data_IF_484640461212
#
_entry.id   IF_484640461212
#
_cell.length_a   1.000
_cell.length_b   1.000
_cell.length_c   1.000
_cell.angle_alpha   90.00
_cell.angle_beta   90.00
_cell.angle_gamma   90.00
#
_symmetry.space_group_name_H-M   'P 1'
#
loop_
_entity.id
_entity.type
_entity.pdbx_description
1 polymer ?
#
# COMPACT_ATOMS: atom_id res chain seq x y z
N UNK A 1 0.85 -42.24 13.58
CA UNK A 1 0.03 -41.15 13.03
C UNK A 1 0.50 -40.10 12.84
N UNK A 2 1.18 -39.08 12.04
CA UNK A 2 1.56 -37.87 11.83
C UNK A 2 0.36 -36.80 11.35
N UNK A 3 -0.06 -35.78 12.10
CA UNK A 3 -0.99 -34.66 11.89
C UNK A 3 -0.29 -34.41 10.72
N UNK A 4 -1.73 -33.77 9.70
CA UNK A 4 -0.77 -33.02 8.78
C UNK A 4 -0.01 -31.58 9.32
N UNK A 5 0.87 -31.15 8.39
CA UNK A 5 1.04 -29.74 8.91
C UNK A 5 -0.06 -28.65 8.67
N UNK A 6 -0.39 -27.84 9.66
CA UNK A 6 -1.05 -26.52 9.09
C UNK A 6 -0.43 -25.74 8.83
N UNK A 7 -0.44 -25.14 7.46
CA UNK A 7 0.15 -24.14 6.54
C UNK A 7 -0.11 -22.78 7.44
N UNK A 8 1.03 -22.55 7.93
CA UNK A 8 1.24 -21.29 8.82
C UNK A 8 0.92 -20.28 7.06
N UNK A 9 0.10 -19.63 7.45
CA UNK A 9 -0.51 -18.30 6.65
C UNK A 9 0.58 -18.08 5.86
N UNK A 10 0.01 -17.92 4.63
CA UNK A 10 0.66 -17.37 3.00
C UNK A 10 1.55 -16.09 3.07
N UNK A 11 2.92 -16.34 3.47
CA UNK A 11 3.76 -14.79 3.13
C UNK A 11 3.34 -14.74 1.89
N UNK A 12 3.89 -13.59 1.10
CA UNK A 12 3.60 -13.27 -0.39
C UNK A 12 4.48 -13.47 -1.13
N UNK A 13 3.46 -14.29 -2.07
CA UNK A 13 3.66 -14.79 -3.19
C UNK A 13 3.61 -14.16 -4.60
N UNK A 14 4.41 -13.30 -4.97
CA UNK A 14 4.80 -12.84 -5.81
C UNK A 14 5.72 -13.19 -7.13
N UNK A 15 5.33 -13.38 -8.15
CA UNK A 15 6.43 -13.68 -9.01
C UNK A 15 6.72 -12.19 -9.82
N UNK A 16 8.17 -12.22 -10.16
CA UNK A 16 8.37 -10.78 -11.06
C UNK A 16 9.49 -10.91 -12.45
N UNK A 17 9.31 -10.00 -12.85
CA UNK A 17 10.21 -10.00 -14.15
C UNK A 17 11.21 -8.71 -14.02
N UNK A 18 12.04 -8.55 -14.27
CA UNK A 18 12.59 -7.40 -13.93
C UNK A 18 13.31 -7.17 -15.25
N UNK A 19 13.79 -5.63 -15.99
CA UNK A 19 14.35 -5.61 -17.30
C UNK A 19 14.67 -3.98 -16.66
N UNK A 20 15.82 -3.47 -17.59
CA UNK A 20 16.57 -1.98 -17.46
C UNK A 20 15.15 -0.74 -17.51
N UNK A 21 14.02 -1.33 -18.15
CA UNK A 21 12.85 -0.72 -17.77
C UNK A 21 12.05 -0.47 -17.01
N UNK A 22 12.54 -1.09 -15.54
CA UNK A 22 11.64 -1.68 -14.63
C UNK A 22 11.24 -2.82 -14.16
N UNK A 23 10.31 -3.24 -13.60
CA UNK A 23 9.72 -4.09 -12.56
C UNK A 23 8.51 -4.78 -12.88
N UNK A 24 7.71 -5.56 -13.50
CA UNK A 24 6.90 -6.43 -13.67
C UNK A 24 6.57 -7.29 -12.74
N UNK A 25 5.53 -7.42 -11.85
CA UNK A 25 5.03 -8.36 -10.69
C UNK A 25 3.56 -8.24 -10.62
N UNK A 26 3.00 -9.85 -10.43
CA UNK A 26 2.25 -10.79 -10.16
C UNK A 26 1.85 -11.22 -8.98
N UNK A 27 0.45 -11.07 -8.49
CA UNK A 27 0.20 -11.95 -7.31
C UNK A 27 -0.18 -11.48 -5.73
N UNK A 28 0.19 -11.93 -4.66
CA UNK A 28 0.28 -11.37 -3.57
C UNK A 28 1.02 -10.33 -3.00
N UNK A 29 0.77 -8.90 -3.45
CA UNK A 29 2.02 -7.63 -3.02
C UNK A 29 0.96 -6.58 -2.33
N UNK A 30 1.92 -5.77 -1.45
CA UNK A 30 1.62 -4.48 -1.34
C UNK A 30 1.06 -3.45 -2.76
N UNK A 31 0.12 -2.76 -1.88
CA UNK A 31 -0.80 -1.55 -3.06
C UNK A 31 0.68 -0.44 -2.84
N UNK A 32 0.15 0.57 -3.80
CA UNK A 32 1.62 1.40 -4.01
C UNK A 32 1.58 2.71 -2.92
N UNK A 33 0.08 2.72 -2.50
CA UNK A 33 -0.49 3.68 -1.26
C UNK A 33 0.87 3.68 0.06
N UNK A 34 1.10 2.07 0.30
CA UNK A 34 1.40 1.30 1.27
C UNK A 34 3.29 2.20 1.36
N UNK A 35 3.61 2.51 0.32
CA UNK A 35 4.96 2.74 0.10
C UNK A 35 5.35 4.05 0.78
N UNK A 36 4.75 5.06 0.76
CA UNK A 36 4.44 6.55 1.20
C UNK A 36 4.46 6.43 2.92
N UNK A 37 3.42 5.48 3.48
CA UNK A 37 2.82 5.64 4.59
C UNK A 37 4.07 4.55 5.55
N UNK A 38 4.74 3.34 4.75
CA UNK A 38 5.38 2.45 5.89
C UNK A 38 6.84 3.20 5.85
N UNK A 39 7.21 4.31 5.28
CA UNK A 39 8.51 4.70 5.22
C UNK A 39 8.12 5.87 6.14
N UNK A 40 7.03 6.29 6.26
CA UNK A 40 6.97 7.75 7.23
C UNK A 40 6.31 7.71 8.37
N UNK A 41 6.30 6.16 8.92
CA UNK A 41 6.35 5.45 10.28
C UNK A 41 7.77 5.43 10.76
N UNK A 42 7.92 5.82 11.75
CA UNK A 42 9.68 5.39 12.30
C UNK A 42 9.88 4.17 12.89
N UNK A 43 8.70 3.41 13.02
CA UNK A 43 8.40 2.23 13.57
C UNK A 43 8.16 1.36 12.46
N UNK A 44 7.98 1.74 11.35
CA UNK A 44 7.79 0.47 9.52
C UNK A 44 6.35 -0.33 10.10
N UNK A 45 5.76 -0.09 10.79
CA UNK A 45 4.14 -0.17 11.25
C UNK A 45 4.32 -2.29 11.98
N UNK A 46 5.85 -1.94 12.61
CA UNK A 46 6.36 -2.93 13.63
C UNK A 46 6.18 -2.23 15.38
N UNK A 47 5.81 -3.41 16.18
CA UNK A 47 5.69 -3.19 17.21
C UNK A 47 4.63 -1.73 17.86
N UNK A 48 4.37 -1.93 19.43
CA UNK A 48 3.20 -0.98 20.20
C UNK A 48 2.80 0.33 19.68
N UNK A 49 3.99 1.02 19.23
CA UNK A 49 4.64 2.57 18.95
C UNK A 49 4.19 3.02 17.05
N UNK A 50 3.74 1.76 16.42
CA UNK A 50 3.62 2.40 15.13
C UNK A 50 2.25 3.11 14.95
N UNK A 51 2.13 3.97 14.33
CA UNK A 51 0.98 4.86 13.93
C UNK A 51 -0.49 4.33 13.58
N UNK A 52 0.31 2.92 13.49
CA UNK A 52 -1.36 2.05 12.77
C UNK A 52 -2.11 2.28 11.96
N UNK A 53 -2.86 0.82 11.58
CA UNK A 53 -3.47 1.15 10.56
C UNK A 53 -4.82 2.17 10.39
N UNK A 54 -5.39 2.67 11.79
CA UNK A 54 -6.46 3.97 11.59
C UNK A 54 -6.22 5.21 11.47
N UNK A 55 -5.02 5.70 11.55
CA UNK A 55 -4.76 6.82 11.70
C UNK A 55 -3.74 6.89 10.11
N UNK A 56 -3.09 5.81 9.59
CA UNK A 56 -2.28 5.58 8.45
C UNK A 56 -2.74 5.47 7.00
N UNK A 57 -4.08 5.06 7.03
CA UNK A 57 -5.09 4.93 5.92
C UNK A 57 -6.34 5.78 6.11
N UNK A 58 -6.20 6.54 6.79
CA UNK A 58 -7.36 7.25 7.36
C UNK A 58 -8.97 6.90 7.55
N UNK A 59 -9.06 5.87 7.64
CA UNK A 59 -10.44 5.04 7.57
C UNK A 59 -10.54 4.30 6.39
N UNK A 60 -9.57 4.34 5.66
CA UNK A 60 -10.26 3.62 3.93
C UNK A 60 -9.91 2.21 4.44
N UNK A 61 -10.65 1.29 3.72
CA UNK A 61 -10.76 -0.15 3.86
C UNK A 61 -10.53 -0.65 2.83
N UNK A 62 -9.36 -1.55 2.78
CA UNK A 62 -9.00 -2.21 1.54
C UNK A 62 -9.87 -3.03 0.72
N UNK A 63 -9.53 -4.29 0.48
CA UNK A 63 -10.42 -5.43 -0.31
C UNK A 63 -10.27 -5.88 0.58
N UNK A 64 -9.00 -6.52 1.46
CA UNK A 64 -8.97 -7.65 2.27
C UNK A 64 -9.19 -7.42 4.14
N UNK A 65 -9.76 -6.01 3.73
CA UNK A 65 -10.37 -5.71 5.57
C UNK A 65 -11.76 -5.02 5.21
N UNK A 66 -12.20 -5.44 4.21
CA UNK A 66 -13.97 -5.66 3.79
C UNK A 66 -14.81 -6.03 5.66
N UNK A 67 -14.87 -5.59 6.43
CA UNK A 67 -15.43 -5.75 7.81
C UNK A 67 -15.42 -5.06 8.49
N UNK A 68 -14.41 -3.93 8.77
CA UNK A 68 -13.83 -2.89 9.95
C UNK A 68 -13.13 -3.57 11.02
N UNK A 69 -12.76 -4.97 10.92
CA UNK A 69 -11.53 -5.51 11.97
C UNK A 69 -10.17 -5.20 11.32
N UNK A 70 -9.92 -4.13 11.62
CA UNK A 70 -8.29 -4.16 11.28
C UNK A 70 -7.53 -4.24 12.55
N UNK A 71 -7.29 -5.57 12.45
CA UNK A 71 -5.94 -5.81 13.54
C UNK A 71 -4.76 -5.93 13.03
N UNK A 72 -4.05 -4.80 12.70
CA UNK A 72 -3.26 -4.47 12.19
C UNK A 72 -3.08 -3.75 10.47
N UNK A 73 -2.14 -3.95 9.61
CA UNK A 73 -1.65 -3.64 8.49
C UNK A 73 -2.79 -4.58 7.11
N UNK A 74 -3.69 -4.98 7.83
CA UNK A 74 -3.85 -6.45 6.84
C UNK A 74 -4.77 -5.68 5.64
N UNK A 75 -4.85 -4.42 6.05
CA UNK A 75 -5.66 -3.93 4.49
C UNK A 75 -4.63 -3.48 3.14
N UNK A 76 -3.05 -3.40 3.80
CA UNK A 76 -2.33 -2.83 2.81
C UNK A 76 -1.84 -3.24 1.83
N UNK A 77 -2.35 -4.24 1.42
CA UNK A 77 -1.97 -5.33 0.39
C UNK A 77 -3.28 -6.08 -0.47
N UNK A 78 -3.23 -6.33 -1.53
CA UNK A 78 -4.11 -6.86 -2.60
C UNK A 78 -3.50 -8.35 -3.15
N UNK A 79 -4.34 -9.55 -3.48
CA UNK A 79 -4.21 -10.57 -3.99
C UNK A 79 -4.55 -10.15 -5.56
N UNK A 80 -3.94 -10.93 -6.53
CA UNK A 80 -4.10 -11.15 -7.95
C UNK A 80 -3.93 -9.84 -8.24
N UNK A 81 -2.72 -9.28 -8.15
CA UNK A 81 -2.04 -7.71 -8.46
C UNK A 81 -1.34 -8.36 -9.47
N UNK A 82 -1.68 -7.31 -10.53
CA UNK A 82 -0.73 -7.19 -11.82
C UNK A 82 0.02 -5.58 -11.43
N UNK A 83 1.29 -5.34 -11.43
CA UNK A 83 1.73 -3.92 -11.25
C UNK A 83 3.28 -3.85 -11.84
N UNK A 84 3.41 -2.92 -11.77
CA UNK A 84 4.94 -2.47 -12.65
C UNK A 84 5.76 -1.20 -11.69
N UNK A 85 6.96 -1.50 -11.41
CA UNK A 85 7.77 -0.19 -10.38
C UNK A 85 8.65 0.28 -11.50
N UNK A 86 8.83 1.25 -11.66
CA UNK A 86 10.20 1.82 -12.45
C UNK A 86 11.13 1.94 -11.97
N UNK A 87 12.35 2.01 -12.90
CA UNK A 87 13.68 2.39 -12.32
C UNK A 87 14.08 3.51 -11.46
N UNK A 88 14.66 3.99 -10.82
CA UNK A 88 15.48 4.83 -10.09
C UNK A 88 15.52 5.61 -11.40
N UNK A 89 14.95 7.28 -11.80
CA UNK A 89 15.38 7.89 -12.18
C UNK A 89 16.04 9.21 -11.70
N UNK A 90 17.33 9.75 -10.85
CA UNK A 90 17.64 10.87 -10.70
C UNK A 90 17.07 11.01 -9.00
N UNK A 91 16.64 10.36 -8.49
CA UNK A 91 15.77 9.41 -7.31
C UNK A 91 14.63 9.77 -7.35
N UNK A 92 13.78 9.69 -8.26
CA UNK A 92 12.38 9.34 -8.89
C UNK A 92 11.98 7.91 -8.99
N UNK A 93 10.91 7.49 -8.53
CA UNK A 93 10.80 6.23 -8.96
C UNK A 93 8.98 6.31 -8.94
N UNK A 94 8.49 5.82 -9.87
CA UNK A 94 6.29 5.09 -9.43
C UNK A 94 6.26 3.90 -9.75
N UNK A 95 5.21 3.39 -9.19
CA UNK A 95 4.36 2.18 -8.89
C UNK A 95 3.28 2.56 -9.45
N UNK A 96 2.91 1.13 -10.31
CA UNK A 96 1.13 0.83 -10.46
C UNK A 96 0.95 0.10 -10.29
N UNK A 97 -0.52 -0.20 -9.88
CA UNK A 97 -0.59 -1.51 -9.43
C UNK A 97 -2.26 -1.59 -9.91
N UNK A 98 -3.04 -2.84 -9.86
CA UNK A 98 -4.45 -3.07 -10.07
C UNK A 98 -4.22 -4.27 -9.37
N UNK A 99 -5.10 -4.58 -8.16
CA UNK A 99 -5.58 -5.87 -7.24
C UNK A 99 -6.75 -6.47 -8.11
N UNK A 100 -6.75 -7.77 -8.82
CA UNK A 100 -8.55 -8.31 -9.85
C UNK A 100 -9.12 -8.83 -8.20
N UNK A 101 -10.34 -8.06 -8.07
CA UNK A 101 -11.44 -8.77 -7.68
C UNK A 101 -12.04 -9.86 -7.72
N UNK A 102 -11.99 -10.06 -9.07
CA UNK A 102 -12.80 -11.47 -9.75
C UNK A 102 -14.40 -11.95 -9.34
N UNK A 103 -14.83 -10.88 -9.49
CA UNK A 103 -16.27 -10.65 -8.62
C UNK A 103 -16.62 -11.21 -7.36
N UNK A 104 -15.50 -11.34 -6.39
CA UNK A 104 -15.34 -11.87 -4.57
C UNK A 104 -15.28 -10.65 -4.14
N UNK A 105 -14.34 -9.86 -4.25
CA UNK A 105 -13.88 -8.43 -3.64
C UNK A 105 -13.62 -7.28 -4.57
N UNK A 106 -13.76 -6.44 -4.53
CA UNK A 106 -13.56 -4.48 -4.83
C UNK A 106 -12.28 -4.87 -5.98
N UNK A 107 -12.18 -4.39 -7.01
CA UNK A 107 -10.95 -4.40 -7.26
C UNK A 107 -10.29 -3.11 -7.04
N UNK A 108 -8.82 -3.08 -6.67
CA UNK A 108 -8.05 -2.31 -6.48
C UNK A 108 -7.19 -1.31 -7.04
N UNK A 109 -7.29 -0.23 -7.47
CA UNK A 109 -6.28 0.30 -8.21
C UNK A 109 -5.41 1.36 -7.54
N UNK A 110 -3.83 1.62 -7.78
CA UNK A 110 -3.57 2.12 -6.92
C UNK A 110 -2.17 2.46 -7.52
N UNK A 111 -1.37 3.55 -7.32
CA UNK A 111 -0.53 4.69 -7.69
C UNK A 111 0.31 5.29 -6.84
N UNK A 112 1.37 5.06 -6.84
CA UNK A 112 2.26 6.13 -6.48
C UNK A 112 3.64 6.69 -6.77
N UNK A 113 3.99 8.46 -6.43
CA UNK A 113 5.16 8.46 -6.88
C UNK A 113 6.21 8.70 -5.65
N UNK A 114 7.45 8.09 -5.64
CA UNK A 114 8.54 8.56 -4.64
C UNK A 114 9.55 9.03 -5.30
N UNK A 115 10.39 9.99 -4.51
CA UNK A 115 11.32 11.13 -4.68
C UNK A 115 12.37 10.62 -3.74
N UNK A 116 13.39 9.80 -3.74
CA UNK A 116 14.17 9.90 -3.22
C UNK A 116 15.74 10.13 -3.06
N UNK A 117 16.10 11.95 -2.91
CA UNK A 117 17.45 11.91 -3.01
C UNK A 117 18.36 13.00 -1.74
N UNK A 118 19.46 12.91 -1.95
CA UNK A 118 20.34 13.14 -0.86
C UNK A 118 19.37 12.95 0.44
N UNK A 119 19.34 13.89 1.04
CA UNK A 119 18.79 14.31 2.27
C UNK A 119 17.26 14.02 2.77
N UNK A 120 16.79 14.01 1.11
CA UNK A 120 15.35 14.19 1.29
C UNK A 120 14.46 13.05 0.29
N UNK A 121 13.26 12.89 1.00
CA UNK A 121 12.14 12.02 1.15
C UNK A 121 10.52 12.62 0.90
N UNK A 122 9.89 12.46 -0.40
CA UNK A 122 8.87 13.28 -0.82
C UNK A 122 8.34 12.00 -1.37
N UNK A 123 6.73 11.58 -1.46
CA UNK A 123 6.47 10.94 -1.78
C UNK A 123 4.54 10.75 -1.85
N UNK A 124 3.88 10.97 -2.73
CA UNK A 124 2.44 10.87 -2.96
C UNK A 124 2.28 9.19 -3.18
N UNK A 125 0.44 8.56 -3.17
CA UNK A 125 0.31 7.52 -2.96
C UNK A 125 -1.06 8.05 -3.20
N UNK A 126 -1.90 7.14 -4.35
CA UNK A 126 -3.60 7.17 -4.36
C UNK A 126 -3.97 5.85 -4.86
N UNK A 127 -5.24 5.35 -3.97
CA UNK A 127 -5.94 4.21 -4.12
C UNK A 127 -7.54 4.61 -4.01
N UNK A 128 -7.96 3.16 -5.06
CA UNK A 128 -9.44 3.69 -5.61
C UNK A 128 -9.56 2.48 -5.66
N UNK A 129 -10.81 1.77 -4.57
CA UNK A 129 -11.87 0.33 -4.86
C UNK A 129 -12.87 0.69 -5.91
N UNK A 130 -12.87 0.15 -6.98
CA UNK A 130 -13.87 -0.39 -7.94
C UNK A 130 -15.00 -1.97 -7.35
N UNK A 131 -16.27 -1.58 -7.20
CA UNK A 131 -17.38 -2.00 -7.61
C UNK A 131 -18.09 -2.36 -6.30
N UNK A 132 -17.78 -1.95 -4.83
CA UNK A 132 -18.92 -2.01 -3.95
C UNK A 132 -20.25 -1.56 -4.27
N UNK A 133 -20.85 -2.25 -5.08
CA UNK A 133 -22.08 -2.24 -5.09
C UNK A 133 -23.34 -2.15 -4.09
N UNK A 134 -23.79 -0.74 -3.36
CA UNK A 134 -25.24 -0.61 -2.82
C UNK A 134 -25.14 1.19 -3.13
N UNK A 135 -25.79 1.73 -3.70
CA UNK A 135 -26.36 3.19 -4.25
C UNK A 135 -25.24 3.59 -5.18
N UNK A 136 -25.02 4.36 -5.93
CA UNK A 136 -24.11 5.66 -6.70
C UNK A 136 -23.42 6.15 -5.92
N UNK A 137 -22.54 5.69 -5.77
CA UNK A 137 -20.92 6.33 -5.21
C UNK A 137 -19.65 5.69 -5.92
N UNK A 138 -18.52 6.26 -6.87
CA UNK A 138 -17.45 6.01 -7.08
C UNK A 138 -16.31 6.42 -6.08
N UNK A 139 -16.68 5.94 -4.64
CA UNK A 139 -16.29 7.04 -3.94
C UNK A 139 -15.29 6.43 -2.67
N UNK A 140 -15.01 5.19 -2.59
CA UNK A 140 -13.97 4.63 -1.74
C UNK A 140 -12.66 4.31 -2.18
N UNK A 141 -11.46 6.10 -1.77
CA UNK A 141 -10.70 6.24 -2.61
C UNK A 141 -9.62 6.73 -1.29
N UNK A 142 -8.47 6.10 -1.06
CA UNK A 142 -6.99 7.29 -0.23
C UNK A 142 -6.12 7.93 -1.23
N UNK A 143 -5.93 8.55 -0.31
CA UNK A 143 -4.61 9.89 -1.46
C UNK A 143 -3.49 10.11 0.12
N UNK A 144 -2.81 9.87 -0.23
CA UNK A 144 -1.64 10.07 1.05
C UNK A 144 -0.11 10.85 0.42
N UNK A 145 0.12 11.32 1.37
CA UNK A 145 1.90 12.22 0.96
C UNK A 145 2.82 12.09 2.45
N UNK A 146 3.43 12.06 2.14
CA UNK A 146 5.20 12.16 2.67
C UNK A 146 6.08 13.19 2.25
N UNK A 147 6.54 13.75 3.39
CA UNK A 147 7.94 14.40 3.71
C UNK A 147 8.82 13.83 4.48
N UNK A 148 10.00 14.07 4.33
CA UNK A 148 11.02 13.33 5.23
C UNK A 148 12.32 14.00 4.82
N UNK A 149 12.78 14.67 5.87
CA UNK A 149 14.21 15.27 5.47
C UNK A 149 15.29 15.03 6.90
N UNK A 150 16.45 14.59 6.46
CA UNK A 150 17.53 13.96 7.01
C UNK A 150 18.64 15.01 7.53
N UNK A 151 18.40 15.32 8.87
CA UNK A 151 19.74 16.10 8.91
C UNK A 151 21.05 15.72 9.39
N UNK A 152 20.75 14.05 9.38
CA UNK A 152 21.94 13.52 9.61
C UNK A 152 21.89 12.96 11.26
N UNK A 153 21.41 13.67 12.45
CA UNK A 153 21.41 13.53 13.71
C UNK A 153 19.98 13.19 14.06
N UNK A 154 19.06 13.91 13.64
CA UNK A 154 17.50 13.78 13.37
C UNK A 154 16.76 13.95 11.97
N UNK A 155 15.82 13.07 12.08
CA UNK A 155 14.86 13.07 10.82
C UNK A 155 13.34 12.87 11.11
N UNK A 156 13.13 14.30 11.14
CA UNK A 156 11.34 14.52 10.83
C UNK A 156 10.91 14.02 9.71
N UNK A 157 9.73 13.80 9.93
CA UNK A 157 9.07 12.80 8.99
C UNK A 157 7.46 13.37 9.17
N UNK A 158 6.59 14.33 8.06
CA UNK A 158 5.20 14.31 7.79
C UNK A 158 4.63 13.22 7.36
N UNK A 159 3.40 13.02 7.39
CA UNK A 159 2.65 11.99 6.79
C UNK A 159 1.51 12.72 7.03
N UNK A 160 0.38 12.46 5.74
CA UNK A 160 -0.78 12.84 5.97
C UNK A 160 -1.65 12.22 4.84
N UNK A 161 -2.87 11.47 5.03
CA UNK A 161 -3.68 10.74 4.85
C UNK A 161 -4.84 10.88 4.67
N UNK A 162 -5.86 10.60 3.55
CA UNK A 162 -7.21 11.34 3.64
C UNK A 162 -8.24 9.63 2.93
N UNK A 163 -9.02 9.70 3.28
CA UNK A 163 -10.04 8.48 2.57
C UNK A 163 -11.15 9.23 2.39
N UNK A 164 -11.60 9.11 1.37
CA UNK A 164 -13.43 9.48 0.86
C UNK A 164 -13.78 7.90 1.13
N UNK A 165 -15.00 7.81 1.55
CA UNK A 165 -15.43 6.49 2.13
C UNK A 165 -16.79 6.92 1.16
N UNK A 166 -17.66 5.58 0.78
CA UNK A 166 -18.79 5.77 0.30
C UNK A 166 -19.74 5.41 1.81
N UNK A 167 -20.79 6.25 1.71
CA UNK A 167 -22.27 6.24 2.36
C UNK A 167 -23.24 5.90 2.33
#
# INVERSE_FOLDING_TARGET
MASPPTRSGLAARTFSCRAPLGRVYLGREYTPAFWPEVKSDPFGNDGVAQFGAGLSWAGFLSPTNLGGVSSGLTGARTSNTVGYKSPTWGGVTFQLATGLGENVVPRDDGFNVEYAGGPIYAAVGYEHLHGLSTAAGDGNSLFDAAFHYDFGVVKPMLYYARAKLNS
#
